data_IF_038321723845
#
_entry.id   IF_038321723845
#
_cell.length_a   1.000
_cell.length_b   1.000
_cell.length_c   1.000
_cell.angle_alpha   90.00
_cell.angle_beta   90.00
_cell.angle_gamma   90.00
#
_symmetry.space_group_name_H-M   'P 1'
#
loop_
_entity.id
_entity.type
_entity.pdbx_description
1 polymer ?
#
# COMPACT_ATOMS: atom_id res chain seq x y z
N UNK A 1 -6.95 13.58 -3.66
CA UNK A 1 -7.53 13.35 -4.48
C UNK A 1 -7.69 14.61 -5.74
N UNK A 2 -7.31 15.48 -5.74
CA UNK A 2 -7.46 16.59 -6.90
C UNK A 2 -7.12 16.65 -8.15
N UNK A 3 -5.81 15.81 -8.18
CA UNK A 3 -5.01 15.30 -9.25
C UNK A 3 -6.18 14.09 -10.14
N UNK A 4 -6.09 13.33 -9.44
CA UNK A 4 -7.11 11.97 -9.99
C UNK A 4 -8.28 12.78 -10.70
N UNK A 5 -8.81 13.07 -9.91
CA UNK A 5 -10.30 14.00 -10.57
C UNK A 5 -10.27 14.63 -11.64
N UNK A 6 -9.50 15.59 -11.39
CA UNK A 6 -8.65 16.01 -13.16
C UNK A 6 -8.70 15.13 -14.04
N UNK A 7 -7.91 14.68 -14.09
CA UNK A 7 -7.39 13.30 -14.78
C UNK A 7 -8.93 12.75 -15.43
N UNK A 8 -9.41 11.80 -14.33
CA UNK A 8 -10.74 11.57 -14.63
C UNK A 8 -11.63 12.35 -15.57
N UNK A 9 -11.75 13.39 -15.04
CA UNK A 9 -12.71 14.67 -16.02
C UNK A 9 -12.29 14.71 -17.45
N UNK A 10 -10.28 14.83 -17.21
CA UNK A 10 -10.28 15.35 -18.61
C UNK A 10 -10.63 13.99 -19.75
N UNK A 11 -10.45 12.61 -18.92
CA UNK A 11 -10.83 11.22 -19.25
C UNK A 11 -12.27 11.22 -20.49
N UNK A 12 -13.29 11.61 -19.66
CA UNK A 12 -14.26 11.76 -19.10
C UNK A 12 -15.14 12.87 -20.61
N UNK A 13 -14.04 13.65 -20.77
CA UNK A 13 -14.32 14.55 -21.91
C UNK A 13 -14.12 13.86 -23.52
N UNK A 14 -12.97 12.99 -23.33
CA UNK A 14 -12.55 12.14 -24.69
C UNK A 14 -13.71 10.63 -24.86
N UNK A 15 -14.64 10.71 -24.03
CA UNK A 15 -14.99 9.35 -23.66
C UNK A 15 -16.08 9.20 -25.27
N UNK A 16 -16.92 10.66 -25.83
CA UNK A 16 -17.42 10.40 -27.36
C UNK A 16 -16.69 9.82 -27.94
N UNK A 17 -15.71 10.54 -28.34
CA UNK A 17 -14.28 10.59 -29.31
C UNK A 17 -13.71 9.13 -29.40
N UNK A 18 -13.73 7.85 -28.45
CA UNK A 18 -12.92 6.77 -28.29
C UNK A 18 -13.45 6.03 -29.32
N UNK A 19 -14.26 5.86 -29.53
CA UNK A 19 -15.08 4.88 -30.58
C UNK A 19 -14.51 5.71 -32.50
N UNK A 20 -14.06 7.18 -32.14
CA UNK A 20 -13.91 7.38 -33.55
C UNK A 20 -12.10 7.20 -33.60
N UNK A 21 -11.67 6.80 -32.47
CA UNK A 21 -10.15 6.36 -32.73
C UNK A 21 -10.21 5.38 -33.48
N UNK A 22 -8.73 5.10 -34.51
CA UNK A 22 -8.77 4.13 -35.75
C UNK A 22 -7.67 3.44 -35.05
N UNK A 23 -6.43 3.59 -34.62
CA UNK A 23 -5.86 3.48 -34.45
C UNK A 23 -5.55 2.46 -32.86
N UNK A 24 -5.73 1.29 -33.07
CA UNK A 24 -5.67 0.27 -31.96
C UNK A 24 -4.80 0.61 -30.43
N UNK A 25 -3.52 0.97 -30.69
CA UNK A 25 -2.80 1.72 -29.67
C UNK A 25 -3.48 2.60 -28.83
N UNK A 26 -3.59 3.50 -29.59
CA UNK A 26 -4.50 4.89 -28.85
C UNK A 26 -5.77 4.34 -28.08
N UNK A 27 -6.55 3.33 -28.40
CA UNK A 27 -7.73 2.71 -28.22
C UNK A 27 -7.41 2.03 -27.01
N UNK A 28 -6.76 1.45 -26.70
CA UNK A 28 -5.71 0.05 -25.88
C UNK A 28 -5.38 1.17 -24.61
N UNK A 29 -5.08 2.14 -25.11
CA UNK A 29 -4.11 3.43 -24.00
C UNK A 29 -5.48 3.69 -23.40
N UNK A 30 -6.36 4.57 -24.39
CA UNK A 30 -7.22 5.31 -23.95
C UNK A 30 -8.13 4.26 -22.47
N UNK A 31 -8.15 3.45 -22.92
CA UNK A 31 -9.17 2.19 -22.29
C UNK A 31 -8.32 1.78 -20.96
N UNK A 32 -6.89 1.48 -20.91
CA UNK A 32 -6.04 1.38 -19.99
C UNK A 32 -6.01 2.88 -18.85
N UNK A 33 -5.71 3.66 -19.30
CA UNK A 33 -5.81 5.38 -18.63
C UNK A 33 -7.08 5.25 -17.74
N UNK A 34 -8.57 4.90 -18.60
CA UNK A 34 -9.51 4.86 -17.75
C UNK A 34 -9.56 3.68 -16.47
N UNK A 35 -9.24 2.58 -17.30
CA UNK A 35 -9.36 1.43 -15.82
C UNK A 35 -8.61 2.01 -14.29
N UNK A 36 -7.15 2.62 -14.99
CA UNK A 36 -6.16 2.86 -13.73
C UNK A 36 -6.76 3.66 -13.46
N UNK A 37 -7.11 4.67 -13.47
CA UNK A 37 -7.59 6.21 -12.84
C UNK A 37 -8.93 6.09 -12.24
N UNK A 38 -9.67 5.18 -12.77
CA UNK A 38 -11.03 4.67 -12.06
C UNK A 38 -10.30 3.80 -10.60
N UNK A 39 -9.23 3.15 -11.06
CA UNK A 39 -9.03 1.87 -9.78
C UNK A 39 -8.00 2.69 -9.10
N UNK A 40 -7.21 3.73 -8.77
CA UNK A 40 -6.91 4.40 -8.26
C UNK A 40 -7.52 5.70 -7.28
N UNK A 41 -8.52 6.24 -8.52
CA UNK A 41 -9.65 6.98 -7.56
C UNK A 41 -10.27 5.57 -6.39
N UNK A 42 -11.00 5.06 -6.69
CA UNK A 42 -11.60 3.65 -5.92
C UNK A 42 -10.54 3.29 -4.28
N UNK A 43 -9.48 2.96 -5.10
CA UNK A 43 -8.75 2.75 -3.80
C UNK A 43 -8.17 4.32 -2.92
N UNK A 44 -8.23 4.81 -3.51
CA UNK A 44 -7.60 6.36 -2.70
C UNK A 44 -9.23 6.87 -1.74
N UNK A 45 -10.64 6.49 -2.25
CA UNK A 45 -11.67 6.75 -1.29
C UNK A 45 -12.26 5.11 -0.37
N UNK A 46 -11.89 4.37 -0.83
CA UNK A 46 -11.48 2.88 -0.17
C UNK A 46 -10.97 3.18 1.52
N UNK A 47 -9.78 3.56 1.15
CA UNK A 47 -8.37 3.56 2.25
C UNK A 47 -8.79 4.83 3.04
N UNK A 48 -9.26 6.12 2.68
CA UNK A 48 -9.54 7.43 3.45
C UNK A 48 -11.03 7.33 4.19
N UNK A 49 -11.93 6.50 3.81
CA UNK A 49 -13.01 5.52 4.76
C UNK A 49 -12.85 4.68 5.36
N UNK A 50 -11.85 3.63 5.30
CA UNK A 50 -11.23 3.28 6.42
C UNK A 50 -10.18 3.46 7.38
N UNK A 51 -9.91 5.09 7.45
CA UNK A 51 -9.15 5.77 8.15
C UNK A 51 -10.51 6.75 8.36
N UNK A 52 -11.17 7.05 8.00
CA UNK A 52 -12.36 7.54 8.84
C UNK A 52 -13.24 6.87 9.82
N UNK A 53 -13.16 5.49 9.41
CA UNK A 53 -13.88 4.57 10.26
C UNK A 53 -12.84 4.57 11.76
N UNK A 54 -11.63 4.22 11.53
CA UNK A 54 -10.53 3.85 12.60
C UNK A 54 -10.66 5.03 13.45
N UNK A 55 -10.90 6.42 13.08
CA UNK A 55 -10.87 7.71 13.72
C UNK A 55 -12.25 7.93 14.28
N UNK A 56 -13.16 7.60 14.04
CA UNK A 56 -14.28 7.59 14.73
C UNK A 56 -14.50 6.40 15.90
N UNK A 57 -13.27 5.73 16.17
CA UNK A 57 -13.26 4.88 17.57
C UNK A 57 -13.71 3.41 16.42
N UNK A 58 -12.81 2.01 16.74
CA UNK A 58 -13.58 0.87 16.50
C UNK A 58 -12.76 -0.02 17.56
N UNK A 59 -13.55 -0.59 17.96
CA UNK A 59 -13.70 -1.73 19.08
C UNK A 59 -13.12 -3.09 18.91
N UNK A 60 -12.10 -3.74 19.34
CA UNK A 60 -12.26 -5.00 19.12
C UNK A 60 -12.96 -6.11 19.62
N UNK A 61 -13.33 -7.02 18.44
CA UNK A 61 -14.63 -7.81 18.96
C UNK A 61 -13.59 -9.60 19.54
N UNK A 62 -12.60 -9.57 19.46
CA UNK A 62 -12.03 -10.33 19.78
C UNK A 62 -11.03 -9.82 21.78
N UNK A 63 -11.13 -10.20 22.80
CA UNK A 63 -10.79 -9.70 24.02
C UNK A 63 -9.15 -9.74 24.00
N UNK A 64 -8.54 -10.72 22.98
CA UNK A 64 -7.44 -10.93 22.85
C UNK A 64 -6.54 -10.08 22.10
N UNK A 65 -7.38 -9.61 20.78
CA UNK A 65 -6.71 -8.42 20.25
C UNK A 65 -6.53 -7.06 20.79
N UNK A 66 -4.78 -6.84 20.13
CA UNK A 66 -4.74 -5.81 20.93
C UNK A 66 -4.23 -4.09 19.57
N UNK A 67 -4.38 -4.76 18.30
CA UNK A 67 -3.89 -3.95 17.51
C UNK A 67 -4.39 -4.17 16.12
N UNK A 68 -5.11 -3.16 15.36
CA UNK A 68 -5.76 -3.06 14.01
C UNK A 68 -4.68 -3.12 12.99
N UNK A 69 -4.38 -3.80 11.67
CA UNK A 69 -3.70 -4.03 10.55
C UNK A 69 -4.82 -3.73 9.35
N UNK A 70 -4.71 -2.62 8.81
CA UNK A 70 -5.34 -2.31 7.26
C UNK A 70 -4.88 -3.51 6.16
N UNK A 71 -5.67 -3.87 5.87
CA UNK A 71 -5.23 -5.08 4.64
C UNK A 71 -6.10 -4.74 3.20
N UNK A 72 -5.30 -4.58 1.92
CA UNK A 72 -6.23 -5.06 0.85
C UNK A 72 -7.26 -6.09 1.32
N UNK A 73 -8.08 -5.37 0.47
CA UNK A 73 -9.55 -6.34 0.18
C UNK A 73 -9.81 -6.17 -1.61
N UNK A 74 -10.37 -7.43 -2.15
CA UNK A 74 -11.33 -7.27 -2.98
C UNK A 74 -12.61 -6.68 -2.97
N UNK A 75 -12.98 -6.89 -1.68
CA UNK A 75 -14.12 -6.35 -1.45
C UNK A 75 -14.29 -4.81 -1.38
N UNK A 76 -14.91 -3.92 -2.37
CA UNK A 76 -15.12 -3.07 -1.95
C UNK A 76 -16.29 -2.14 -1.24
N UNK A 77 -16.54 -2.17 0.30
CA UNK A 77 -17.26 -2.00 0.78
C UNK A 77 -17.41 -0.54 1.12
N UNK A 78 -17.44 0.39 0.57
CA UNK A 78 -17.86 2.06 0.94
C UNK A 78 -18.52 2.79 0.03
N UNK A 79 -19.80 2.11 -0.21
CA UNK A 79 -20.76 2.60 -0.57
C UNK A 79 -20.89 2.58 -2.07
N UNK A 80 -22.33 2.51 -2.65
CA UNK A 80 -23.13 2.14 -4.12
C UNK A 80 -21.79 2.81 -5.19
N UNK A 81 -21.84 4.10 -4.96
CA UNK A 81 -21.40 4.69 -5.65
C UNK A 81 -19.74 4.38 -6.04
N UNK A 82 -18.97 4.74 -5.30
CA UNK A 82 -17.52 3.61 -5.03
C UNK A 82 -17.67 2.46 -5.71
N UNK A 83 -18.71 1.31 -5.91
CA UNK A 83 -18.52 0.50 -6.10
C UNK A 83 -19.01 0.42 -7.86
N UNK A 84 -19.53 1.07 -8.07
CA UNK A 84 -19.85 1.37 -9.20
C UNK A 84 -18.63 1.50 -10.23
N UNK A 85 -17.78 3.19 -9.59
CA UNK A 85 -16.67 3.19 -10.11
C UNK A 85 -15.68 1.76 -9.95
N UNK A 86 -15.12 0.77 -9.19
CA UNK A 86 -15.21 -0.23 -9.27
C UNK A 86 -15.26 -1.17 -10.26
N UNK A 87 -16.65 -0.81 -10.87
CA UNK A 87 -16.85 -2.14 -12.00
C UNK A 87 -16.70 -1.77 -12.88
N UNK A 88 -17.03 -0.36 -13.04
CA UNK A 88 -16.26 0.25 -14.35
C UNK A 88 -15.12 0.26 -14.52
N UNK A 89 -13.83 0.40 -13.47
CA UNK A 89 -12.40 -0.13 -13.79
C UNK A 89 -12.19 -1.20 -14.46
N UNK A 90 -12.98 -2.29 -13.58
CA UNK A 90 -12.51 -3.62 -14.11
C UNK A 90 -12.98 -4.00 -15.79
N UNK A 91 -14.49 -2.96 -16.31
CA UNK A 91 -14.64 -3.34 -17.32
C UNK A 91 -13.44 -2.55 -18.45
N UNK A 92 -13.38 -1.52 -18.12
CA UNK A 92 -12.37 -1.14 -19.14
C UNK A 92 -11.00 -1.71 -19.03
N UNK A 93 -10.69 -2.35 -18.35
CA UNK A 93 -9.48 -2.99 -17.82
C UNK A 93 -9.76 -4.17 -18.73
N UNK A 94 -10.29 -4.98 -18.51
CA UNK A 94 -11.01 -6.21 -19.20
C UNK A 94 -11.10 -6.02 -20.44
N UNK A 95 -11.82 -5.07 -20.90
CA UNK A 95 -11.62 -4.75 -22.54
C UNK A 95 -9.80 -4.39 -23.06
N UNK A 96 -8.88 -3.60 -22.04
CA UNK A 96 -8.35 -4.26 -22.73
C UNK A 96 -7.57 -5.68 -23.12
N UNK A 97 -7.83 -6.52 -21.80
CA UNK A 97 -6.85 -8.10 -22.52
C UNK A 97 -7.58 -8.38 -23.71
N UNK A 98 -8.84 -8.19 -23.86
CA UNK A 98 -10.08 -8.94 -24.75
C UNK A 98 -9.66 -8.22 -25.78
N UNK A 99 -9.50 -7.10 -26.20
CA UNK A 99 -9.60 -6.15 -27.40
C UNK A 99 -7.78 -6.34 -28.16
N UNK A 100 -6.99 -6.56 -27.14
CA UNK A 100 -5.53 -6.31 -27.65
C UNK A 100 -4.79 -7.17 -27.04
N UNK A 101 -4.96 -8.51 -27.17
CA UNK A 101 -4.00 -9.83 -26.47
C UNK A 101 -2.81 -9.45 -27.01
N UNK A 102 -1.70 -10.34 -26.05
CA UNK A 102 -0.59 -10.24 -26.77
C UNK A 102 0.45 -8.88 -26.66
N UNK A 103 0.12 -7.96 -26.08
CA UNK A 103 0.40 -6.43 -26.24
C UNK A 103 0.86 -6.23 -24.41
N UNK A 104 1.75 -4.88 -24.47
CA UNK A 104 2.06 -4.42 -23.56
C UNK A 104 0.41 -3.69 -22.33
N UNK A 105 0.13 -3.22 -23.30
CA UNK A 105 -1.63 -2.98 -23.07
C UNK A 105 -2.16 -3.76 -22.08
N UNK A 106 -2.14 -5.00 -22.40
CA UNK A 106 -2.77 -6.35 -21.67
C UNK A 106 -1.82 -6.99 -20.63
N UNK A 107 -1.11 -6.59 -20.87
CA UNK A 107 0.43 -7.20 -19.60
C UNK A 107 -0.18 -5.96 -18.58
N UNK A 108 0.17 -5.06 -18.67
CA UNK A 108 -0.41 -3.53 -17.86
C UNK A 108 -1.70 -3.82 -17.21
N UNK A 109 -2.63 -4.30 -18.30
CA UNK A 109 -4.40 -4.47 -17.24
C UNK A 109 -4.35 -5.46 -16.48
N UNK A 110 -4.28 -6.61 -17.08
CA UNK A 110 -4.05 -7.51 -16.50
C UNK A 110 -3.45 -7.48 -14.41
N UNK A 111 -1.94 -6.45 -14.67
CA UNK A 111 -1.19 -6.53 -13.74
C UNK A 111 -2.49 -5.45 -12.39
N UNK A 112 -2.97 -4.49 -13.42
CA UNK A 112 -3.60 -3.66 -12.48
C UNK A 112 -4.87 -4.63 -11.99
N UNK A 113 -5.63 -5.29 -12.71
CA UNK A 113 -7.33 -6.23 -11.93
C UNK A 113 -6.32 -6.87 -11.24
N UNK A 114 -5.03 -7.65 -10.82
CA UNK A 114 -4.82 -8.52 -10.27
C UNK A 114 -4.43 -7.11 -8.58
N UNK A 115 -4.40 -6.18 -8.79
CA UNK A 115 -4.60 -5.66 -7.47
C UNK A 115 -6.03 -5.41 -6.53
N UNK A 116 -5.87 -5.55 -5.80
CA UNK A 116 -7.06 -5.45 -5.13
C UNK A 116 -7.43 -3.75 -4.50
N UNK A 117 -8.90 -3.64 -4.84
CA UNK A 117 -9.57 -2.47 -4.84
C UNK A 117 -9.95 -1.66 -3.68
N UNK A 118 -10.37 -2.65 -2.68
CA UNK A 118 -10.56 -2.24 -1.64
C UNK A 118 -9.70 -2.38 -0.40
N UNK A 119 -10.38 -1.87 0.98
CA UNK A 119 -9.42 -2.46 2.01
C UNK A 119 -10.46 -3.16 3.15
N UNK A 120 -9.60 -3.77 3.78
CA UNK A 120 -10.35 -4.11 5.70
C UNK A 120 -9.50 -4.23 6.17
N UNK A 121 -10.23 -3.83 7.90
CA UNK A 121 -9.48 -3.82 9.00
C UNK A 121 -9.61 -5.39 9.84
N UNK A 122 -8.45 -5.57 10.24
CA UNK A 122 -8.12 -7.30 10.79
C UNK A 122 -7.38 -6.54 12.40
N UNK A 123 -8.12 -7.36 13.09
CA UNK A 123 -7.46 -7.75 14.19
C UNK A 123 -6.61 -8.63 14.66
N UNK A 124 -5.85 -8.18 15.01
CA UNK A 124 -4.52 -9.10 15.37
C UNK A 124 -4.39 -8.95 16.49
N UNK A 125 -3.53 -9.72 17.59
CA UNK A 125 -3.08 -9.84 18.55
C UNK A 125 -0.93 -9.96 18.34
N UNK A 126 -0.52 -8.63 19.33
CA UNK A 126 0.89 -8.36 18.91
C UNK A 126 1.61 -8.55 19.75
N UNK A 127 0.84 -8.79 21.66
CA UNK A 127 1.31 -9.13 22.70
C UNK A 127 1.85 -7.69 23.10
N UNK A 128 1.82 -6.26 22.42
CA UNK A 128 2.22 -5.33 23.15
C UNK A 128 1.66 -4.96 24.73
N UNK A 129 0.68 -5.40 24.80
CA UNK A 129 -0.13 -5.37 26.20
C UNK A 129 -0.09 -6.50 27.17
N UNK A 130 0.59 -7.72 26.58
CA UNK A 130 1.13 -8.92 27.69
C UNK A 130 1.64 -8.26 28.67
N UNK A 131 1.43 -9.08 30.14
CA UNK A 131 2.34 -8.71 30.91
C UNK A 131 3.84 -9.52 30.29
N UNK A 132 4.74 -8.39 30.84
CA UNK A 132 6.40 -9.41 30.93
C UNK A 132 6.32 -10.32 31.45
N UNK A 133 6.50 -11.61 30.27
CA UNK A 133 6.90 -12.81 30.14
C UNK A 133 7.64 -13.07 31.60
N UNK A 134 7.29 -13.89 32.26
CA UNK A 134 8.37 -14.36 33.96
C UNK A 134 9.57 -14.55 33.54
N UNK A 135 10.94 -14.62 33.86
CA UNK A 135 12.16 -14.31 33.45
C UNK A 135 12.70 -15.95 33.92
N UNK A 136 12.80 -16.91 33.01
CA UNK A 136 13.28 -17.73 33.15
C UNK A 136 14.13 -17.70 34.20
N UNK A 137 14.03 -18.77 35.58
CA UNK A 137 15.28 -18.52 36.69
C UNK A 137 16.50 -18.57 35.89
N UNK A 138 17.08 -17.34 36.15
CA UNK A 138 17.80 -16.85 35.76
C UNK A 138 19.15 -17.80 35.52
N UNK A 139 20.13 -18.15 34.88
CA UNK A 139 21.55 -18.89 35.11
C UNK A 139 22.22 -17.16 35.63
N UNK A 140 22.40 -17.56 36.99
CA UNK A 140 23.08 -16.49 37.43
C UNK A 140 24.56 -16.49 36.81
N UNK A 141 25.10 -16.82 35.91
CA UNK A 141 26.08 -17.01 34.75
C UNK A 141 26.44 -15.34 34.39
N UNK A 142 25.91 -14.45 34.49
CA UNK A 142 26.32 -12.96 33.87
C UNK A 142 27.52 -12.47 35.12
N UNK A 143 28.68 -11.86 34.03
CA UNK A 143 29.46 -11.75 34.47
C UNK A 143 28.54 -9.83 35.52
N UNK A 144 29.64 -10.37 36.73
CA UNK A 144 29.24 -8.87 37.38
C UNK A 144 29.33 -7.39 36.80
N UNK A 145 28.69 -6.66 36.78
CA UNK A 145 28.67 -5.32 36.34
C UNK A 145 30.25 -4.58 36.77
N UNK A 146 31.21 -5.25 37.76
CA UNK A 146 32.28 -4.84 38.39
C UNK A 146 32.95 -5.03 37.84
N UNK A 147 33.12 -6.08 36.33
CA UNK A 147 34.02 -6.40 35.69
C UNK A 147 34.54 -5.27 34.65
N UNK A 148 34.24 -4.20 34.56
CA UNK A 148 34.40 -3.21 33.61
C UNK A 148 35.33 -2.76 34.34
N UNK A 149 36.06 -3.12 33.82
CA UNK A 149 37.34 -2.07 34.45
C UNK A 149 37.60 -1.10 33.10
N UNK A 150 37.41 0.22 33.30
CA UNK A 150 37.52 1.19 31.81
C UNK A 150 38.78 0.76 31.69
N UNK A 151 38.02 0.68 29.99
CA UNK A 151 39.68 -0.11 28.98
C UNK A 151 40.13 1.56 28.97
N UNK A 152 41.69 1.15 29.46
CA UNK A 152 42.54 2.22 29.24
C UNK A 152 42.73 2.36 27.64
N UNK A 153 42.64 3.75 27.64
CA UNK A 153 43.28 4.03 25.88
C UNK A 153 44.60 3.88 25.86
N UNK A 154 44.89 3.38 24.69
CA UNK A 154 46.24 2.80 24.56
C UNK A 154 46.97 4.10 24.30
N UNK A 155 48.66 3.86 23.90
CA UNK A 155 48.69 5.22 24.14
C UNK A 155 48.70 5.67 23.03
N UNK A 156 48.47 7.48 23.11
CA UNK A 156 48.37 7.97 21.36
C UNK A 156 49.46 7.54 20.66
N UNK A 157 48.45 7.59 19.57
CA UNK A 157 49.53 7.28 17.87
C UNK A 157 50.32 8.36 17.76
N UNK A 158 51.66 7.82 17.39
CA UNK A 158 52.48 9.10 17.17
C UNK A 158 52.22 9.81 15.61
N UNK A 159 52.48 11.28 16.07
CA UNK A 159 51.69 12.38 14.66
C UNK A 159 52.49 11.83 13.76
N UNK A 160 51.27 11.29 12.38
CA UNK A 160 52.70 11.30 11.07
C UNK A 160 52.57 12.96 10.36
N UNK A 161 54.05 12.89 10.66
CA UNK A 161 54.43 14.00 9.59
C UNK A 161 54.16 13.74 8.09
N UNK A 162 53.21 14.73 7.83
CA UNK A 162 53.14 15.04 6.26
C UNK A 162 54.40 15.93 6.02
N UNK A 163 54.74 15.41 5.28
CA UNK A 163 55.81 16.19 3.77
C UNK A 163 54.86 16.90 3.31
N UNK A 164 55.34 18.10 3.23
CA UNK A 164 54.65 19.09 2.38
C UNK A 164 55.49 19.07 1.42
N UNK A 165 55.28 18.81 0.04
CA UNK A 165 55.61 18.77 -1.29
C UNK A 165 55.35 20.16 -1.70
#
# INVERSE_FOLDING_TARGET
QPRIDLIHGQLLRGLPDRDRIQEERWKAGYDLAMGRILAMKVRTDAYNLMLARAKAGMQFKSPRSDTWTLRPSNVVNVGSRTEKLAQQARIYLQRVIEDHPGTPWEFLADRELNQPLGYEWKEIHTGINDPPKPRPPGNNNRPSPRDDKPRSLGPPMPKRNLKRI
#
